data_IF_007828099250
#
_entry.id   IF_007828099250
#
_cell.length_a   1.000
_cell.length_b   1.000
_cell.length_c   1.000
_cell.angle_alpha   90.00
_cell.angle_beta   90.00
_cell.angle_gamma   90.00
#
_symmetry.space_group_name_H-M   'P 1'
#
loop_
_entity.id
_entity.type
_entity.pdbx_description
1 polymer ?
#
# COMPACT_ATOMS: atom_id res chain seq x y z
N UNK A 1 -0.19 -18.52 6.78
CA UNK A 1 -0.54 -18.94 8.13
C UNK A 1 -0.66 -17.64 8.86
N UNK A 2 -1.59 -17.38 9.69
CA UNK A 2 -1.89 -16.27 10.42
C UNK A 2 -1.57 -16.31 11.56
N UNK A 3 -0.95 -15.18 12.49
CA UNK A 3 -1.23 -15.17 14.00
C UNK A 3 -2.72 -14.82 14.12
N UNK A 4 -2.71 -14.76 15.50
CA UNK A 4 -4.44 -14.55 16.14
C UNK A 4 -4.33 -13.45 17.27
N UNK A 5 -5.51 -12.68 17.59
CA UNK A 5 -5.13 -11.90 19.00
C UNK A 5 -6.50 -10.66 18.80
N UNK A 6 -5.92 -10.42 19.53
CA UNK A 6 -6.50 -8.69 19.69
C UNK A 6 -6.22 -7.91 19.04
N UNK A 7 -5.69 -8.03 18.52
CA UNK A 7 -5.14 -6.95 17.56
C UNK A 7 -5.91 -7.09 16.16
N UNK A 8 -6.13 -8.84 15.67
CA UNK A 8 -6.56 -8.37 14.50
C UNK A 8 -7.87 -7.98 13.83
N UNK A 9 -7.60 -7.05 13.27
CA UNK A 9 -9.12 -5.77 12.83
C UNK A 9 -10.01 -6.71 11.86
N UNK A 10 -9.00 -6.99 10.81
CA UNK A 10 -10.09 -7.73 9.62
C UNK A 10 -8.81 -8.61 8.84
N UNK A 11 -9.37 -9.34 8.07
CA UNK A 11 -8.25 -10.29 7.41
C UNK A 11 -8.75 -10.02 5.60
N UNK A 12 -8.46 -10.27 4.76
CA UNK A 12 -8.13 -10.96 3.79
C UNK A 12 -8.18 -11.89 3.00
N UNK A 13 -7.73 -12.71 1.72
CA UNK A 13 -7.32 -13.51 0.91
C UNK A 13 -6.01 -13.90 1.33
N UNK A 14 -5.11 -14.62 1.70
CA UNK A 14 -3.51 -15.06 1.96
C UNK A 14 -3.11 -16.04 1.48
N UNK A 15 -3.82 -17.10 0.97
CA UNK A 15 -3.54 -18.54 -0.05
C UNK A 15 -4.51 -18.79 -1.26
N UNK A 16 -3.15 -18.81 -2.11
CA UNK A 16 -3.85 -19.06 -3.78
C UNK A 16 -4.09 -17.63 -4.37
N UNK A 17 -3.22 -16.73 -3.62
CA UNK A 17 -3.44 -15.21 -4.04
C UNK A 17 -2.15 -15.50 -5.57
N UNK A 18 -2.75 -14.60 -6.69
CA UNK A 18 -1.95 -14.92 -7.88
C UNK A 18 -0.76 -13.63 -7.83
N UNK A 19 0.29 -13.68 -8.20
CA UNK A 19 1.91 -12.88 -8.40
C UNK A 19 2.64 -13.18 -9.32
N UNK A 20 2.97 -11.99 -9.33
CA UNK A 20 4.22 -12.44 -10.59
C UNK A 20 5.36 -13.49 -9.79
N UNK A 21 5.28 -14.81 -11.04
CA UNK A 21 6.13 -15.73 -10.49
C UNK A 21 7.53 -15.32 -10.40
N UNK A 22 8.30 -14.11 -11.38
CA UNK A 22 9.65 -13.71 -11.17
C UNK A 22 9.89 -12.36 -10.97
N UNK A 23 10.83 -11.77 -11.06
CA UNK A 23 11.24 -10.67 -11.21
C UNK A 23 11.19 -9.73 -12.83
N UNK A 24 10.58 -10.57 -13.31
CA UNK A 24 10.48 -10.12 -14.83
C UNK A 24 9.26 -9.96 -15.43
N UNK A 25 8.30 -9.90 -14.48
CA UNK A 25 6.72 -9.48 -14.70
C UNK A 25 6.00 -9.42 -15.81
N UNK A 26 6.51 -10.87 -16.50
CA UNK A 26 5.87 -11.56 -17.91
C UNK A 26 4.70 -12.94 -17.91
N UNK A 27 4.93 -13.31 -16.49
CA UNK A 27 3.95 -14.56 -16.22
C UNK A 27 3.39 -14.30 -14.61
N UNK A 28 1.97 -15.16 -14.62
CA UNK A 28 1.47 -15.00 -13.27
C UNK A 28 1.52 -16.93 -12.97
N UNK A 29 1.67 -16.59 -11.49
CA UNK A 29 1.81 -17.31 -10.68
C UNK A 29 0.65 -17.56 -9.68
N UNK A 30 -0.32 -18.59 -9.03
CA UNK A 30 -0.21 -18.73 -7.62
C UNK A 30 0.99 -19.07 -7.04
N UNK A 31 1.11 -18.14 -6.15
CA UNK A 31 2.15 -18.42 -5.22
C UNK A 31 1.40 -19.34 -4.11
N UNK A 32 2.41 -20.20 -4.32
CA UNK A 32 2.17 -21.37 -3.19
C UNK A 32 2.40 -21.26 -1.66
N UNK A 33 3.52 -20.50 -1.49
CA UNK A 33 3.56 -20.27 -0.10
C UNK A 33 2.56 -18.60 0.26
N UNK A 34 1.08 -19.15 0.64
CA UNK A 34 0.32 -17.78 1.27
C UNK A 34 1.12 -17.76 2.08
N UNK A 35 0.83 -16.42 2.52
CA UNK A 35 0.61 -15.54 3.81
C UNK A 35 -0.28 -14.26 4.26
N UNK A 36 0.30 -13.61 5.65
CA UNK A 36 -0.51 -12.80 5.87
C UNK A 36 0.08 -11.29 5.15
N UNK A 37 0.85 -11.37 4.60
CA UNK A 37 1.96 -10.61 3.48
C UNK A 37 1.01 -10.29 2.49
N UNK A 38 0.13 -11.19 1.30
CA UNK A 38 -0.77 -10.98 0.64
C UNK A 38 -2.07 -10.57 1.02
N UNK A 39 -2.74 -11.12 1.96
CA UNK A 39 -3.74 -10.25 3.16
C UNK A 39 -4.29 -8.61 3.49
N UNK A 40 -2.80 -8.90 3.58
CA UNK A 40 -2.37 -7.02 4.22
C UNK A 40 -2.29 -6.61 3.00
N UNK A 41 -1.85 -7.00 1.51
CA UNK A 41 -1.54 -6.02 0.23
C UNK A 41 -3.04 -5.78 0.09
N UNK A 42 -4.10 -6.89 -0.67
CA UNK A 42 -5.06 -7.06 -0.63
C UNK A 42 -6.13 -5.95 0.62
N UNK A 43 -5.73 -6.37 1.55
CA UNK A 43 -6.55 -5.11 2.84
C UNK A 43 -6.17 -3.43 2.29
N UNK A 44 -5.29 -3.36 2.09
CA UNK A 44 -4.57 -2.14 1.64
C UNK A 44 -4.82 -1.57 0.35
N UNK A 45 -5.12 -2.66 -0.68
CA UNK A 45 -5.70 -2.40 -1.68
C UNK A 45 -6.98 -1.95 -1.97
N UNK A 46 -7.82 -2.76 -1.27
CA UNK A 46 -9.46 -2.64 -0.96
C UNK A 46 -9.54 -1.07 -0.09
N UNK A 47 -8.40 -0.65 0.52
CA UNK A 47 -8.32 0.87 1.31
C UNK A 47 -8.25 1.66 0.35
N UNK A 48 -7.34 1.92 0.07
CA UNK A 48 -6.69 2.30 -1.33
C UNK A 48 -7.82 3.00 -2.39
N UNK A 49 -8.97 1.56 -2.78
CA UNK A 49 -9.75 1.75 -3.81
C UNK A 49 -10.76 3.17 -3.28
N UNK A 50 -11.23 2.58 -1.74
CA UNK A 50 -12.69 3.00 -1.26
C UNK A 50 -11.51 4.46 -1.02
N UNK A 51 -10.65 5.10 -0.47
CA UNK A 51 -9.93 6.11 -0.29
C UNK A 51 -9.62 7.14 -1.69
N UNK A 52 -9.77 6.42 -2.68
CA UNK A 52 -9.60 7.21 -4.15
C UNK A 52 -11.06 7.60 -4.81
N UNK A 53 -12.10 6.57 -4.11
CA UNK A 53 -13.37 6.89 -4.36
C UNK A 53 -13.73 8.09 -3.38
N UNK A 54 -13.37 8.59 -2.05
CA UNK A 54 -14.03 9.18 -0.98
C UNK A 54 -12.77 10.11 -0.48
N UNK A 55 -11.66 10.96 -1.61
CA UNK A 55 -10.81 11.68 -1.05
C UNK A 55 -10.65 12.52 0.04
N UNK A 56 -11.57 13.14 0.17
CA UNK A 56 -12.02 13.58 1.48
C UNK A 56 -12.19 12.97 2.83
N UNK A 57 -12.34 11.66 2.68
CA UNK A 57 -12.60 10.71 3.91
C UNK A 57 -10.80 10.46 4.77
N UNK A 58 -10.86 10.19 6.25
CA UNK A 58 -10.36 10.10 6.96
C UNK A 58 -10.16 8.60 6.94
N UNK A 59 -8.96 8.26 8.06
CA UNK A 59 -8.30 6.95 7.75
C UNK A 59 -9.73 6.39 8.50
N UNK A 60 -10.15 6.72 9.49
CA UNK A 60 -10.88 6.64 10.76
C UNK A 60 -12.30 5.86 9.72
N UNK A 61 -12.75 7.12 8.82
CA UNK A 61 -13.62 6.80 7.79
C UNK A 61 -13.43 5.45 6.51
N UNK A 62 -12.87 5.48 5.91
CA UNK A 62 -12.41 4.28 4.88
C UNK A 62 -11.93 2.93 6.33
N UNK A 63 -11.63 3.17 7.27
CA UNK A 63 -11.73 1.96 7.63
C UNK A 63 -12.74 1.51 8.52
N UNK A 64 -13.70 2.56 9.16
CA UNK A 64 -15.15 2.05 9.51
C UNK A 64 -15.74 1.41 8.67
N UNK A 65 -15.69 1.68 7.15
CA UNK A 65 -16.38 1.34 5.59
C UNK A 65 -16.03 -0.09 5.53
N UNK A 66 -14.95 -0.65 5.98
CA UNK A 66 -14.09 -1.70 6.05
C UNK A 66 -14.36 -2.43 6.41
N UNK A 67 -14.62 -2.03 8.05
CA UNK A 67 -15.40 -3.19 9.12
C UNK A 67 -16.72 -3.28 8.21
N UNK A 68 -17.87 -2.30 8.38
CA UNK A 68 -19.18 -2.39 8.78
C UNK A 68 -19.34 -3.08 7.52
N UNK A 69 -18.34 -3.40 6.10
CA UNK A 69 -19.13 -3.83 5.12
C UNK A 69 -18.40 -5.60 5.15
N UNK A 70 -17.98 -5.61 6.27
CA UNK A 70 -17.35 -7.34 6.22
C UNK A 70 -18.77 -8.08 6.38
N UNK A 71 -18.52 -8.95 5.92
CA UNK A 71 -19.49 -10.20 5.68
C UNK A 71 -20.03 -10.87 7.38
N UNK A 72 -19.07 -10.71 8.09
CA UNK A 72 -19.95 -10.98 9.53
C UNK A 72 -20.54 -9.77 10.13
N UNK A 73 -20.16 -8.76 10.25
CA UNK A 73 -20.82 -7.52 10.53
C UNK A 73 -21.96 -7.03 9.81
N UNK A 74 -22.21 -7.69 8.48
CA UNK A 74 -23.33 -7.19 7.74
C UNK A 74 -24.74 -8.40 8.11
N UNK A 75 -24.34 -9.67 8.85
CA UNK A 75 -24.76 -10.60 9.69
C UNK A 75 -24.96 -10.22 10.88
N UNK A 76 -24.76 -9.04 11.38
CA UNK A 76 -25.09 -8.73 12.54
C UNK A 76 -24.12 -8.89 13.86
N UNK A 77 -23.02 -9.61 13.23
CA UNK A 77 -22.64 -10.06 14.05
C UNK A 77 -20.96 -9.21 14.42
N UNK A 78 -21.38 -8.31 15.56
CA UNK A 78 -20.60 -7.06 16.51
C UNK A 78 -19.64 -7.78 17.08
N UNK A 79 -19.35 -8.90 17.58
CA UNK A 79 -18.08 -9.76 18.45
C UNK A 79 -17.22 -9.56 17.36
N UNK A 80 -16.18 -9.19 17.73
CA UNK A 80 -14.56 -9.36 16.78
C UNK A 80 -14.24 -10.52 17.46
N UNK A 81 -14.02 -11.51 16.29
CA UNK A 81 -13.22 -12.71 16.44
C UNK A 81 -11.29 -12.78 16.60
N UNK A 82 -10.83 -13.25 17.35
CA UNK A 82 -9.98 -13.40 17.78
C UNK A 82 -8.50 -13.53 16.35
N UNK A 83 -9.27 -14.97 15.32
CA UNK A 83 -8.54 -15.01 14.62
C UNK A 83 -8.95 -14.05 13.25
N UNK A 84 -10.04 -13.79 12.39
CA UNK A 84 -10.51 -12.78 11.29
C UNK A 84 -10.30 -11.12 11.54
N UNK A 85 -10.79 -11.09 12.95
CA UNK A 85 -11.49 -9.78 13.35
C UNK A 85 -12.51 -9.69 12.77
N UNK A 86 -13.16 -8.29 12.69
CA UNK A 86 -14.59 -8.05 12.61
C UNK A 86 -14.69 -8.99 10.89
N UNK A 87 -13.72 -9.82 10.31
CA UNK A 87 -13.89 -10.08 8.82
C UNK A 87 -13.20 -9.61 7.87
N UNK A 88 -13.89 -10.44 6.32
CA UNK A 88 -12.79 -10.84 5.79
C UNK A 88 -13.37 -8.95 4.80
N UNK A 89 -12.19 -8.33 4.07
CA UNK A 89 -12.39 -7.53 3.45
C UNK A 89 -13.41 -7.43 2.19
N UNK A 90 -14.41 -6.16 2.19
CA UNK A 90 -15.31 -6.24 0.85
C UNK A 90 -15.40 -5.30 0.36
N UNK A 91 -14.48 -4.63 -0.53
CA UNK A 91 -14.62 -3.16 -0.81
C UNK A 91 -15.46 -3.11 -2.06
N UNK A 92 -16.33 -4.02 -3.18
CA UNK A 92 -17.24 -3.96 -3.83
C UNK A 92 -18.61 -3.70 -2.86
N UNK A 93 -18.62 -3.82 -1.85
CA UNK A 93 -19.97 -3.31 -1.11
C UNK A 93 -19.81 -1.86 -1.13
N UNK A 94 -18.88 -1.03 -0.66
CA UNK A 94 -18.86 0.64 -0.81
C UNK A 94 -18.59 0.67 -2.21
N UNK A 95 -17.88 -0.03 -2.76
CA UNK A 95 -17.44 0.69 -3.98
C UNK A 95 -18.43 0.72 -5.66
N UNK A 96 -19.03 -0.63 -5.10
CA UNK A 96 -20.27 -0.64 -6.32
C UNK A 96 -21.74 -0.58 -5.58
N UNK A 97 -22.64 -0.59 -4.50
CA UNK A 97 -23.39 -0.80 -3.95
C UNK A 97 -23.54 0.54 -2.55
N UNK A 98 -22.66 1.39 -2.54
CA UNK A 98 -22.73 2.66 -1.76
C UNK A 98 -22.80 2.12 0.01
N UNK A 99 -22.59 0.81 0.26
CA UNK A 99 -22.62 0.55 1.27
C UNK A 99 -21.47 0.62 2.43
N UNK A 100 -22.11 0.75 3.61
CA UNK A 100 -21.08 0.73 5.15
C UNK A 100 -21.04 2.75 5.52
N UNK A 101 -21.32 3.09 6.20
CA UNK A 101 -21.63 4.19 6.45
C UNK A 101 -20.14 4.97 7.10
N UNK A 102 -19.67 5.97 6.44
CA UNK A 102 -17.91 6.45 7.20
C UNK A 102 -17.75 6.77 8.32
N UNK A 103 -19.40 7.20 9.24
CA UNK A 103 -19.57 7.55 10.56
C UNK A 103 -18.58 9.25 10.60
N UNK A 104 -18.77 9.55 12.49
CA UNK A 104 -17.83 10.79 12.28
C UNK A 104 -16.56 10.47 12.33
N UNK A 105 -15.47 11.20 11.54
CA UNK A 105 -14.06 11.24 10.86
C UNK A 105 -13.09 11.42 12.01
N UNK A 106 -13.73 11.68 13.49
CA UNK A 106 -12.50 11.90 14.48
C UNK A 106 -12.49 10.74 15.12
N UNK A 107 -13.69 9.70 15.11
CA UNK A 107 -13.90 8.52 16.22
C UNK A 107 -13.31 7.08 15.94
N UNK A 108 -12.05 6.69 16.11
CA UNK A 108 -12.00 5.49 15.65
C UNK A 108 -12.68 4.35 16.07
N UNK A 109 -12.76 3.62 14.86
CA UNK A 109 -13.67 2.46 15.05
C UNK A 109 -13.21 0.94 15.36
N UNK A 110 -12.52 1.07 16.04
CA UNK A 110 -11.69 0.11 16.86
C UNK A 110 -11.63 0.51 18.15
N UNK A 111 -11.73 1.42 18.91
CA UNK A 111 -11.41 2.11 19.71
C UNK A 111 -12.81 2.75 20.65
N UNK A 112 -13.51 3.67 19.73
CA UNK A 112 -14.63 4.33 19.83
C UNK A 112 -14.41 5.76 20.95
N UNK A 113 -13.02 5.91 20.46
CA UNK A 113 -12.31 7.10 21.22
C UNK A 113 -12.00 8.18 20.06
N UNK A 114 -12.15 9.76 20.31
CA UNK A 114 -11.68 10.49 19.46
C UNK A 114 -10.03 10.35 19.19
N UNK A 115 -9.49 10.75 18.25
CA UNK A 115 -8.45 10.78 17.22
C UNK A 115 -7.80 11.74 16.50
N UNK A 116 -6.55 12.58 16.40
CA UNK A 116 -6.06 13.61 16.16
C UNK A 116 -5.86 12.60 14.56
N UNK A 117 -7.07 14.13 13.75
CA UNK A 117 -7.12 14.21 12.06
C UNK A 117 -5.67 14.42 11.54
N UNK A 118 -4.98 13.34 11.02
CA UNK A 118 -4.22 13.50 9.69
C UNK A 118 -5.54 13.82 8.27
N UNK A 119 -6.01 14.53 8.08
CA UNK A 119 -7.00 15.32 6.86
C UNK A 119 -5.90 14.85 5.99
N UNK A 120 -6.08 14.38 4.93
CA UNK A 120 -5.82 14.30 3.57
C UNK A 120 -5.72 16.23 3.34
N UNK A 121 -4.89 16.84 2.95
CA UNK A 121 -5.00 18.53 2.28
C UNK A 121 -5.52 17.83 1.15
N UNK A 122 -6.65 18.00 0.72
CA UNK A 122 -6.69 18.66 -0.71
C UNK A 122 -5.78 19.12 -1.12
N UNK A 123 -4.84 18.00 -1.60
CA UNK A 123 -3.27 18.81 -2.87
C UNK A 123 -4.79 19.25 -3.81
N UNK A 124 -4.17 20.40 -3.48
CA UNK A 124 -5.04 21.32 -4.59
C UNK A 124 -4.55 21.02 -6.24
N UNK A 125 -5.14 20.41 -6.98
CA UNK A 125 -4.92 20.60 -8.32
C UNK A 125 -4.29 22.06 -9.01
N UNK A 126 -2.98 22.03 -8.69
CA UNK A 126 -2.10 22.80 -9.28
C UNK A 126 -1.90 22.68 -11.01
N UNK A 127 -3.28 23.00 -11.98
CA UNK A 127 -2.77 22.85 -13.75
C UNK A 127 -1.10 23.14 -13.31
N UNK A 128 -0.17 22.29 -13.79
CA UNK A 128 1.10 21.85 -14.00
C UNK A 128 1.05 22.64 -15.30
N UNK A 129 0.72 23.73 -15.46
CA UNK A 129 1.24 24.76 -16.93
C UNK A 129 2.68 24.34 -16.76
N UNK A 130 3.03 23.63 -17.70
CA UNK A 130 5.15 23.20 -18.02
C UNK A 130 6.01 24.05 -17.27
N UNK A 131 6.43 22.96 -16.78
CA UNK A 131 8.23 22.77 -16.63
C UNK A 131 8.45 20.91 -16.21
N UNK A 132 8.62 20.24 -16.55
CA UNK A 132 8.99 18.95 -16.43
C UNK A 132 10.47 18.78 -15.69
N UNK A 133 11.06 18.41 -15.02
CA UNK A 133 12.00 17.45 -15.25
C UNK A 133 11.94 16.19 -14.60
N UNK A 134 12.75 15.53 -15.53
CA UNK A 134 12.17 13.69 -15.73
C UNK A 134 12.82 12.99 -14.15
N UNK A 135 12.29 12.07 -14.12
CA UNK A 135 13.02 10.77 -13.15
C UNK A 135 13.58 10.53 -12.27
N UNK A 136 12.49 9.97 -11.29
CA UNK A 136 12.76 9.22 -9.84
C UNK A 136 13.44 7.87 -9.84
N UNK A 137 14.45 7.37 -9.92
CA UNK A 137 14.81 6.12 -9.60
C UNK A 137 14.71 5.56 -8.40
N UNK A 138 14.32 4.48 -7.93
CA UNK A 138 14.37 3.48 -6.53
C UNK A 138 16.05 2.80 -6.48
N UNK A 139 16.83 3.08 -5.37
CA UNK A 139 17.91 2.37 -5.04
C UNK A 139 17.27 1.00 -3.93
N UNK A 140 17.55 -0.05 -4.48
CA UNK A 140 17.65 -1.37 -3.17
C UNK A 140 19.11 -1.24 -2.30
N UNK A 141 19.31 -2.28 -1.48
CA UNK A 141 20.16 -2.46 -0.86
C UNK A 141 19.98 -3.31 0.36
N UNK A 142 20.66 -4.52 0.52
CA UNK A 142 20.83 -5.71 1.37
C UNK A 142 21.68 -5.33 2.28
N UNK A 143 21.75 -6.15 3.35
CA UNK A 143 22.16 -5.97 4.75
C UNK A 143 23.88 -6.33 4.33
N UNK A 144 24.57 -5.76 5.49
CA UNK A 144 25.69 -5.84 5.56
C UNK A 144 26.22 -5.30 7.13
N UNK A 145 27.32 -5.90 8.18
CA UNK A 145 26.87 -5.74 9.38
C UNK A 145 28.50 -5.09 9.60
N UNK A 146 28.78 -4.60 10.57
CA UNK A 146 30.02 -4.14 11.34
C UNK A 146 30.35 -2.72 11.21
N UNK A 147 29.95 -2.25 12.76
CA UNK A 147 30.75 -1.15 13.79
C UNK A 147 30.98 0.23 13.50
N UNK A 148 30.95 0.91 14.24
CA UNK A 148 31.62 2.28 14.84
C UNK A 148 31.20 4.03 14.55
N UNK A 149 30.67 4.38 15.32
CA UNK A 149 30.33 6.13 15.46
C UNK A 149 30.79 6.81 14.98
N UNK A 150 30.19 8.00 14.57
CA UNK A 150 29.73 8.70 15.04
C UNK A 150 28.50 9.42 13.88
N UNK A 151 27.58 10.40 15.08
CA UNK A 151 26.94 11.47 14.65
C UNK A 151 27.02 12.04 13.31
N UNK A 152 25.29 12.60 12.68
CA UNK A 152 25.23 13.92 11.84
C UNK A 152 26.15 13.60 10.50
N UNK A 153 25.24 13.35 9.49
CA UNK A 153 25.23 14.26 8.25
C UNK A 153 24.18 13.55 7.09
N UNK A 154 23.16 14.35 7.11
CA UNK A 154 21.81 14.49 6.08
C UNK A 154 23.12 14.92 4.59
N UNK A 155 22.58 13.80 4.19
CA UNK A 155 22.91 14.66 2.24
C UNK A 155 24.09 14.84 1.32
N UNK A 156 24.78 13.98 0.82
CA UNK A 156 25.14 14.10 -0.41
C UNK A 156 25.77 12.39 -1.11
N UNK A 157 25.40 11.86 -1.82
CA UNK A 157 26.07 10.55 -2.23
C UNK A 157 25.64 9.98 -3.27
N UNK A 158 25.03 10.08 -4.41
CA UNK A 158 24.95 10.13 -6.39
C UNK A 158 25.13 10.75 -7.20
N UNK A 159 26.88 11.38 -7.06
CA UNK A 159 27.29 11.56 -8.50
C UNK A 159 28.72 11.14 -8.40
N UNK A 160 28.63 10.16 -9.49
CA UNK A 160 29.78 9.47 -9.70
C UNK A 160 29.33 8.11 -11.07
N UNK A 161 28.36 7.61 -10.45
CA UNK A 161 28.05 6.27 -11.89
C UNK A 161 27.72 6.56 -12.72
N UNK A 162 26.76 7.91 -13.20
CA UNK A 162 26.41 7.67 -14.53
C UNK A 162 27.10 7.77 -15.94
N UNK A 163 28.01 8.38 -15.71
CA UNK A 163 28.61 8.62 -16.67
C UNK A 163 29.06 7.24 -18.16
N UNK A 164 29.14 6.48 -17.10
CA UNK A 164 30.39 5.15 -17.81
C UNK A 164 29.01 4.30 -18.80
N UNK A 165 27.55 4.43 -18.43
CA UNK A 165 26.56 3.49 -19.35
C UNK A 165 26.18 4.58 -20.27
N UNK A 166 26.30 5.94 -20.19
CA UNK A 166 25.47 6.43 -22.03
C UNK A 166 26.44 6.78 -22.88
N UNK A 167 28.00 6.72 -22.55
CA UNK A 167 29.00 6.29 -23.52
C UNK A 167 29.31 5.11 -24.51
N UNK A 168 28.92 3.95 -23.27
CA UNK A 168 29.00 2.08 -24.17
C UNK A 168 28.13 2.18 -24.89
N UNK A 169 26.66 2.66 -24.79
CA UNK A 169 25.47 2.20 -25.74
C UNK A 169 25.79 3.30 -27.14
N UNK A 170 25.70 4.69 -26.68
CA UNK A 170 25.84 5.66 -27.98
C UNK A 170 27.38 5.37 -28.97
N UNK A 171 28.18 4.89 -28.52
CA UNK A 171 29.94 4.21 -28.78
C UNK A 171 29.39 3.08 -29.95
N UNK A 172 28.38 2.13 -29.77
CA UNK A 172 28.44 0.61 -29.95
C UNK A 172 27.60 0.99 -31.01
N UNK A 173 26.49 1.94 -31.22
CA UNK A 173 25.12 2.33 -32.36
C UNK A 173 26.00 2.81 -33.08
N UNK A 174 26.85 3.85 -33.31
CA UNK A 174 27.41 4.23 -34.51
C UNK A 174 28.48 3.46 -35.03
N UNK A 175 29.54 2.53 -34.20
CA UNK A 175 30.48 1.47 -35.19
C UNK A 175 29.31 0.57 -35.74
N UNK A 176 27.99 0.30 -35.43
CA UNK A 176 27.41 -1.15 -36.74
C UNK A 176 26.84 -0.20 -37.77
N UNK A 177 26.89 1.47 -38.08
CA UNK A 177 26.14 1.97 -39.25
C UNK A 177 27.52 2.69 -40.06
N UNK A 178 28.65 2.19 -40.08
CA UNK A 178 29.44 2.52 -40.99
C UNK A 178 30.37 1.26 -41.98
#
# INVERSE_FOLDING_TARGET
YSTYGPHVALTAPGLGVPGWCDGAKVRYCVQGQGGTSSATALASASAALIWSKHPEWTSNQVLRVLIKTTGRSQKGRSVRSKYIGYGAVRPRANLLQGKGDPGDPDISPLTGKKTLNTKAKKSAEKEAEKDAPDKVTVTDSSSGDGDNNNQLYLILGIVGGVVIVAGGVFGLARVRRN
#
